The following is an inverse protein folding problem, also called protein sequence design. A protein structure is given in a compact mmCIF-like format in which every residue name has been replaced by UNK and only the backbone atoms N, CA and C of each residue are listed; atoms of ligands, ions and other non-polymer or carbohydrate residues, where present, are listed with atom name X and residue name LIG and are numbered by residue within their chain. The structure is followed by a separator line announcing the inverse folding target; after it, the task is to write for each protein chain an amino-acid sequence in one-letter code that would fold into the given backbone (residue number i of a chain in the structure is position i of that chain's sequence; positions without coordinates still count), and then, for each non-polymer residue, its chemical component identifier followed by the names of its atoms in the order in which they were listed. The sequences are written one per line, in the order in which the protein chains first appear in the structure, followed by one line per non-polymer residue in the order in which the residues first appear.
data_IF_667679053702
#
_entry.id   IF_667679053702
#
_cell.length_a   1.000
_cell.length_b   1.000
_cell.length_c   1.000
_cell.angle_alpha   90.00
_cell.angle_beta   90.00
_cell.angle_gamma   90.00
#
_symmetry.space_group_name_H-M   'P 1'
#
loop_
_entity.id
_entity.type
_entity.pdbx_description
1 polymer ?
#
# COMPACT_ATOMS: atom_id res chain seq x y z
N UNK A 1 -18.71 -2.14 -8.90
CA UNK A 1 -17.91 -1.06 -9.14
C UNK A 1 -17.11 -1.51 -7.72
N UNK A 2 -16.27 -0.89 -7.52
CA UNK A 2 -14.95 -1.36 -7.21
C UNK A 2 -14.91 -0.96 -5.75
N UNK A 3 -16.03 -1.77 -5.25
CA UNK A 3 -16.06 -1.18 -3.53
C UNK A 3 -15.16 -1.84 -3.15
N UNK A 4 -14.37 -1.56 -1.95
CA UNK A 4 -13.57 -2.37 -1.12
C UNK A 4 -11.94 -1.89 -1.73
N UNK A 5 -11.52 -1.28 -2.78
CA UNK A 5 -10.55 -0.76 -2.96
C UNK A 5 -10.29 1.17 -2.58
N UNK A 6 -9.19 1.39 -2.06
CA UNK A 6 -9.01 2.70 -2.12
C UNK A 6 -8.12 3.52 -2.86
N UNK A 7 -8.33 4.42 -3.19
CA UNK A 7 -6.97 5.35 -4.64
C UNK A 7 -5.58 4.35 -4.28
N UNK A 8 -5.20 4.28 -5.71
CA UNK A 8 -4.38 3.30 -5.93
C UNK A 8 -2.76 4.69 -5.56
N UNK A 9 -1.77 4.78 -5.58
CA UNK A 9 -0.60 5.55 -5.31
C UNK A 9 0.82 5.15 -6.16
N UNK A 10 1.39 5.13 -6.94
CA UNK A 10 2.52 4.94 -7.27
C UNK A 10 3.89 5.30 -6.66
N UNK A 11 4.47 4.62 -6.32
CA UNK A 11 5.96 4.62 -5.34
C UNK A 11 7.17 4.09 -6.35
N UNK A 12 7.70 4.70 -6.75
CA UNK A 12 8.79 3.95 -7.89
C UNK A 12 8.20 2.75 -8.74
N UNK A 13 8.50 1.85 -8.26
CA UNK A 13 8.35 0.56 -9.44
C UNK A 13 7.08 0.13 -8.78
N UNK A 14 6.29 0.68 -7.77
CA UNK A 14 5.06 -0.38 -7.35
C UNK A 14 3.97 0.52 -7.33
N UNK A 15 2.47 0.13 -7.58
CA UNK A 15 1.41 0.47 -7.31
C UNK A 15 0.75 0.01 -5.88
N UNK A 16 0.50 0.82 -5.12
CA UNK A 16 0.27 0.55 -3.75
C UNK A 16 -1.43 1.11 -3.73
N UNK A 17 -2.64 -0.55 -3.56
CA UNK A 17 -3.70 -0.17 -3.08
C UNK A 17 -4.04 -0.61 -1.80
N UNK A 18 -4.69 0.22 -0.96
CA UNK A 18 -5.80 -0.32 0.17
C UNK A 18 -6.97 -0.59 0.24
N UNK A 19 -7.42 -1.68 0.77
CA UNK A 19 -8.88 -2.32 0.71
C UNK A 19 -9.51 -1.91 1.84
N UNK A 20 -10.67 -2.18 1.88
CA UNK A 20 -11.63 -2.33 2.85
C UNK A 20 -11.59 -3.39 3.86
N UNK A 21 -10.85 -4.02 3.54
CA UNK A 21 -10.49 -5.05 4.76
C UNK A 21 -9.32 -5.07 5.17
N UNK A 22 -8.64 -4.21 5.65
CA UNK A 22 -7.11 -3.92 5.88
C UNK A 22 -6.02 -4.03 5.53
N UNK A 23 -5.95 -4.75 4.11
CA UNK A 23 -5.40 -5.04 3.12
C UNK A 23 -4.39 -3.88 2.46
N UNK A 24 -3.13 -4.35 2.23
CA UNK A 24 -2.38 -3.03 1.68
C UNK A 24 -1.46 -4.02 0.29
N UNK A 25 -2.10 -3.74 -0.69
CA UNK A 25 -1.44 -4.69 -1.97
C UNK A 25 -0.43 -3.59 -2.54
N UNK A 26 0.35 -4.62 -2.87
CA UNK A 26 1.48 -3.94 -4.02
C UNK A 26 1.75 -4.45 -4.47
N UNK A 27 1.64 -3.81 -5.95
CA UNK A 27 1.71 -4.62 -7.47
C UNK A 27 3.12 -3.89 -7.95
N UNK A 28 3.59 -4.42 -9.01
CA UNK A 28 4.47 -4.44 -9.86
C UNK A 28 3.89 -3.10 -10.92
N UNK A 29 4.78 -2.23 -11.02
CA UNK A 29 3.86 -1.43 -11.68
C UNK A 29 4.29 -1.50 -13.49
N UNK A 30 4.78 -1.89 -13.94
CA UNK A 30 5.28 -2.14 -15.40
C UNK A 30 4.40 -3.52 -15.67
N UNK A 31 4.27 -4.62 -14.75
CA UNK A 31 3.46 -5.97 -15.19
C UNK A 31 2.12 -6.34 -14.59
N UNK A 32 1.80 -5.11 -14.00
CA UNK A 32 0.75 -5.19 -12.96
C UNK A 32 0.37 -6.29 -11.80
N UNK A 33 1.28 -7.33 -11.83
CA UNK A 33 1.65 -8.92 -11.11
C UNK A 33 1.83 -8.12 -9.63
N UNK A 34 0.86 -8.76 -8.92
CA UNK A 34 1.34 -8.59 -7.70
C UNK A 34 2.51 -9.22 -6.73
N UNK A 35 3.07 -8.85 -6.15
CA UNK A 35 4.56 -8.47 -5.62
C UNK A 35 4.18 -8.63 -4.34
N UNK A 36 3.25 -8.27 -3.57
CA UNK A 36 3.43 -8.51 -1.73
C UNK A 36 1.98 -8.21 -1.29
N UNK A 37 1.38 -8.81 -0.24
CA UNK A 37 0.32 -8.08 0.23
C UNK A 37 0.54 -8.22 2.08
N UNK A 38 -0.03 -6.83 2.56
CA UNK A 38 0.85 -6.28 3.95
C UNK A 38 -1.10 -6.40 4.76
N UNK A 39 -1.04 -6.69 5.59
CA UNK A 39 -2.54 -6.43 6.78
C UNK A 39 -1.74 -6.03 8.22
N UNK A 40 -1.31 -4.67 7.64
CA UNK A 40 -0.81 -3.60 9.13
C UNK A 40 -1.69 -3.43 10.19
N UNK A 41 -2.87 -3.06 10.20
CA UNK A 41 -3.79 -2.93 11.56
C UNK A 41 -5.17 -3.96 11.59
N UNK A 42 -5.28 -4.23 10.87
CA UNK A 42 -6.78 -5.42 10.64
C UNK A 42 -7.80 -4.15 10.29
N UNK A 43 -8.03 -2.63 10.40
CA UNK A 43 -8.79 -2.28 10.14
C UNK A 43 -8.99 -1.78 8.93
N UNK A 44 -9.79 -1.33 8.15
CA UNK A 44 -10.00 -0.80 6.80
C UNK A 44 -9.10 0.29 6.26
N UNK A 45 -8.33 0.66 4.98
CA UNK A 45 -7.62 1.62 4.66
C UNK A 45 -8.42 1.89 4.19
N UNK A 46 -9.19 3.56 4.08
CA UNK A 46 -9.90 4.52 3.14
C UNK A 46 -8.76 5.13 3.24
N UNK A 47 -7.51 6.12 3.37
CA UNK A 47 -7.18 7.02 3.50
C UNK A 47 -6.20 6.48 2.13
N UNK A 48 -5.94 7.65 0.83
CA UNK A 48 -4.62 7.59 0.80
C UNK A 48 -3.37 7.23 1.32
N UNK A 49 -2.64 6.16 0.71
CA UNK A 49 -1.20 6.07 1.11
C UNK A 49 -0.57 7.29 1.32
N UNK A 50 0.52 7.47 2.11
CA UNK A 50 1.57 8.43 1.56
C UNK A 50 2.61 8.80 1.32
N UNK A 51 3.29 8.59 0.14
CA UNK A 51 4.72 8.34 -0.58
C UNK A 51 5.46 9.63 0.24
N UNK A 52 6.54 8.83 0.24
CA UNK A 52 7.18 9.80 0.78
C UNK A 52 9.15 8.90 0.34
N UNK A 53 9.69 9.32 -0.47
CA UNK A 53 11.32 8.80 -1.18
C UNK A 53 10.78 7.54 -1.30
N UNK A 54 11.55 6.62 -0.30
CA UNK A 54 11.53 5.07 -0.42
C UNK A 54 10.63 4.47 0.89
N UNK A 55 9.78 5.35 1.66
CA UNK A 55 8.89 4.98 2.53
C UNK A 55 7.37 5.55 2.18
N UNK A 56 6.16 4.29 2.64
CA UNK A 56 4.79 4.61 2.30
C UNK A 56 4.08 4.30 3.77
N UNK A 57 3.86 5.48 4.36
CA UNK A 57 2.50 5.73 5.32
C UNK A 57 1.62 5.21 4.88
N UNK A 58 1.01 4.10 5.61
CA UNK A 58 -0.67 3.71 5.54
C UNK A 58 -1.05 4.36 7.03
N UNK A 59 -2.32 4.38 6.90
CA UNK A 59 -3.31 5.19 8.04
C UNK A 59 -4.27 4.34 7.82
N UNK A 60 -4.88 3.00 8.92
CA UNK A 60 -5.71 2.57 8.30
C UNK A 60 -7.16 3.59 9.89
N UNK A 61 -8.52 3.03 9.49
CA UNK A 61 -9.63 3.69 10.18
C UNK A 61 -9.68 3.67 11.49
N UNK A 62 -8.82 2.29 11.99
CA UNK A 62 -8.45 2.44 13.47
C UNK A 62 -7.38 3.29 13.93
N UNK A 63 -6.75 4.39 13.55
CA UNK A 63 -5.65 5.41 13.64
C UNK A 63 -4.34 4.71 14.07
N UNK A 64 -4.26 3.77 13.28
CA UNK A 64 -2.99 2.73 13.17
C UNK A 64 -2.05 3.03 12.43
N UNK A 65 -0.83 3.87 12.28
CA UNK A 65 0.27 4.20 11.48
C UNK A 65 1.29 3.22 10.96
N UNK A 66 1.18 2.99 10.02
CA UNK A 66 2.48 1.98 9.38
C UNK A 66 3.35 2.25 8.45
N UNK A 67 4.72 2.31 8.81
CA UNK A 67 5.44 2.88 7.85
C UNK A 67 6.30 1.40 6.99
N UNK A 68 6.21 1.40 5.83
CA UNK A 68 6.61 0.24 4.78
C UNK A 68 7.98 0.79 4.10
N UNK A 69 9.29 0.19 4.17
CA UNK A 69 10.28 0.70 3.63
C UNK A 69 9.98 0.06 1.74
N UNK A 70 9.60 0.87 0.76
CA UNK A 70 10.26 0.52 -0.91
C UNK A 70 11.33 0.03 -1.32
N UNK A 71 11.70 -1.47 -1.95
CA UNK A 71 12.45 -1.83 -2.34
C UNK A 71 13.49 -2.40 -1.91
N UNK A 72 13.68 -2.38 -2.00
CA UNK A 72 15.01 -2.28 -1.08
C UNK A 72 15.47 -3.12 -1.91
N UNK A 73 15.47 -3.24 -1.66
CA UNK A 73 15.73 -3.89 -2.36
C UNK A 73 16.89 -4.20 -2.78
N UNK A 74 16.59 -3.81 -3.03
CA UNK A 74 16.89 -3.93 -3.08
C UNK A 74 17.80 -4.02 -3.13
N UNK A 75 18.34 -4.04 -3.07
CA UNK A 75 19.21 -3.94 -3.60
C UNK A 75 19.79 -4.32 -3.36
N UNK A 76 19.91 -4.16 -3.21
CA UNK A 76 19.89 -4.27 -2.67
C UNK A 76 20.13 -4.52 -2.98
#
# INVERSE_FOLDING_TARGET
KQRGLGTPVIAGEAVIVGDFEGYLHFLDRSTGKFVAREHPGGARISAQPLVMGDRVFVVDEGGKVVAYRLGGSARS
#
